data_IF_061649844594
#
_entry.id   IF_061649844594
#
_cell.length_a   1.000
_cell.length_b   1.000
_cell.length_c   1.000
_cell.angle_alpha   90.00
_cell.angle_beta   90.00
_cell.angle_gamma   90.00
#
_symmetry.space_group_name_H-M   'P 1'
#
loop_
_entity.id
_entity.type
_entity.pdbx_description
1 polymer ?
#
# COMPACT_ATOMS: atom_id res chain seq x y z
N UNK A 1 -21.86 67.17 -59.42
CA UNK A 1 -22.40 67.66 -57.90
C UNK A 1 -22.78 66.38 -57.91
N UNK A 2 -22.06 66.51 -56.06
CA UNK A 2 -22.92 66.11 -55.65
C UNK A 2 -21.66 66.03 -53.55
N UNK A 3 -21.98 67.28 -52.69
CA UNK A 3 -20.74 67.37 -51.95
C UNK A 3 -21.82 67.08 -50.43
N UNK A 4 -20.57 67.22 -49.64
CA UNK A 4 -21.27 67.56 -48.29
C UNK A 4 -22.12 66.63 -47.42
N UNK A 5 -21.00 65.53 -46.94
CA UNK A 5 -20.71 66.01 -44.67
C UNK A 5 -21.97 65.17 -44.47
N UNK A 6 -21.35 64.00 -43.56
CA UNK A 6 -22.12 63.40 -42.41
C UNK A 6 -21.90 64.27 -41.27
N UNK A 7 -23.17 63.97 -40.44
CA UNK A 7 -23.55 64.95 -39.04
C UNK A 7 -22.85 63.75 -37.86
N UNK A 8 -22.03 64.21 -37.42
CA UNK A 8 -21.89 63.64 -36.27
C UNK A 8 -23.08 63.28 -35.31
N UNK A 9 -22.84 61.83 -34.89
CA UNK A 9 -23.97 61.60 -33.06
C UNK A 9 -23.76 62.12 -32.19
N UNK A 10 -24.47 62.38 -31.26
CA UNK A 10 -24.40 62.98 -30.14
C UNK A 10 -24.10 61.96 -29.18
N UNK A 11 -22.97 62.22 -28.42
CA UNK A 11 -22.55 61.66 -27.49
C UNK A 11 -23.70 61.56 -25.97
N UNK A 12 -24.30 60.20 -26.16
CA UNK A 12 -25.09 59.83 -24.85
C UNK A 12 -24.31 59.63 -23.29
N UNK A 13 -24.14 60.16 -22.33
CA UNK A 13 -23.47 59.61 -21.16
C UNK A 13 -23.82 58.65 -20.76
N UNK A 14 -23.33 57.72 -20.78
CA UNK A 14 -23.65 56.30 -19.88
C UNK A 14 -23.41 56.99 -18.34
N UNK A 15 -24.63 56.53 -17.48
CA UNK A 15 -24.48 56.33 -16.15
C UNK A 15 -24.18 54.85 -15.53
N UNK A 16 -23.18 55.21 -15.24
CA UNK A 16 -22.73 54.17 -14.85
C UNK A 16 -23.51 53.20 -13.37
N UNK A 17 -24.12 52.63 -13.90
CA UNK A 17 -25.24 51.34 -12.96
C UNK A 17 -24.27 51.48 -11.51
N UNK A 18 -24.28 51.90 -10.80
CA UNK A 18 -23.76 51.71 -9.26
C UNK A 18 -23.71 50.41 -8.87
N UNK A 19 -23.26 49.53 -8.05
CA UNK A 19 -23.24 48.18 -8.16
C UNK A 19 -24.16 48.17 -6.87
N UNK A 20 -25.52 47.59 -6.97
CA UNK A 20 -26.66 47.95 -6.03
C UNK A 20 -26.13 47.15 -4.29
N UNK A 21 -26.55 47.81 -3.76
CA UNK A 21 -26.17 47.74 -2.38
C UNK A 21 -26.57 46.01 -1.66
N UNK A 22 -27.53 45.19 -2.26
CA UNK A 22 -27.73 44.26 -1.81
C UNK A 22 -26.44 42.83 -2.29
N UNK A 23 -25.10 43.26 -2.85
CA UNK A 23 -24.33 42.80 -3.40
C UNK A 23 -23.07 42.59 -2.27
N UNK A 24 -23.06 43.85 -1.49
CA UNK A 24 -22.58 43.62 -0.17
C UNK A 24 -23.13 43.44 0.51
N UNK A 25 -23.97 43.27 0.94
CA UNK A 25 -25.22 42.24 1.70
C UNK A 25 -24.77 40.73 1.42
N UNK A 26 -24.42 40.17 0.08
CA UNK A 26 -24.14 39.22 -0.13
C UNK A 26 -22.60 38.95 -0.10
N UNK A 27 -21.60 39.62 0.22
CA UNK A 27 -20.28 39.29 0.21
C UNK A 27 -20.39 39.48 1.74
N UNK A 28 -21.14 40.07 2.40
CA UNK A 28 -20.72 40.21 4.02
C UNK A 28 -21.57 38.47 4.49
N UNK A 29 -22.26 38.48 3.77
CA UNK A 29 -23.15 36.96 3.95
C UNK A 29 -21.91 36.13 3.56
N UNK A 30 -21.32 35.66 2.61
CA UNK A 30 -19.88 35.25 2.06
C UNK A 30 -18.49 35.18 2.88
N UNK A 31 -18.41 36.64 3.87
CA UNK A 31 -17.74 36.87 4.41
C UNK A 31 -17.44 36.29 5.62
N UNK A 32 -18.85 36.25 6.43
CA UNK A 32 -19.40 35.60 7.74
C UNK A 32 -19.38 33.64 7.47
N UNK A 33 -19.82 33.38 6.45
CA UNK A 33 -20.14 32.21 6.73
C UNK A 33 -18.67 31.57 6.30
N UNK A 34 -17.76 32.04 5.34
CA UNK A 34 -16.32 32.04 5.76
C UNK A 34 -15.46 31.65 6.79
N UNK A 35 -15.86 32.71 7.69
CA UNK A 35 -15.84 33.11 9.36
C UNK A 35 -16.29 31.83 9.81
N UNK A 36 -17.62 31.80 9.65
CA UNK A 36 -17.39 30.56 10.91
C UNK A 36 -17.20 29.33 10.20
N UNK A 37 -17.34 28.64 8.72
CA UNK A 37 -16.54 27.92 7.97
C UNK A 37 -14.98 27.62 8.76
N UNK A 38 -14.09 29.13 8.47
CA UNK A 38 -12.99 29.05 9.62
C UNK A 38 -12.51 28.89 10.91
N UNK A 39 -13.96 29.50 11.62
CA UNK A 39 -13.88 28.77 12.88
C UNK A 39 -14.55 27.75 13.28
N UNK A 40 -15.26 26.91 12.70
CA UNK A 40 -15.82 25.21 12.33
C UNK A 40 -14.82 24.40 12.20
N UNK A 41 -14.12 24.56 10.87
CA UNK A 41 -12.71 24.36 10.46
C UNK A 41 -11.52 24.12 11.63
N UNK A 42 -11.63 25.48 12.24
CA UNK A 42 -10.60 25.39 12.97
C UNK A 42 -10.86 24.61 14.68
N UNK A 43 -11.78 24.75 14.63
CA UNK A 43 -12.72 24.13 16.25
C UNK A 43 -12.76 22.18 15.98
N UNK A 44 -12.73 22.21 14.21
CA UNK A 44 -13.05 20.35 13.91
C UNK A 44 -11.61 19.98 13.57
N UNK A 45 -10.47 20.58 13.79
CA UNK A 45 -9.47 19.81 13.56
C UNK A 45 -9.44 18.61 14.58
N UNK A 46 -9.53 17.39 14.67
CA UNK A 46 -9.26 16.40 15.80
C UNK A 46 -8.15 16.63 16.70
N UNK A 47 -8.09 16.92 17.65
CA UNK A 47 -7.33 16.93 18.43
C UNK A 47 -6.72 15.55 18.41
N UNK A 48 -5.14 15.22 18.01
CA UNK A 48 -4.68 14.28 18.68
C UNK A 48 -4.78 13.78 19.48
N UNK A 49 -6.20 12.33 19.06
CA UNK A 49 -6.67 11.59 20.23
C UNK A 49 -5.17 11.39 21.62
N UNK A 50 -5.33 12.37 22.60
CA UNK A 50 -4.47 11.86 23.47
C UNK A 50 -4.45 10.61 24.22
N UNK A 51 -3.99 9.45 23.39
CA UNK A 51 -3.13 8.30 24.40
C UNK A 51 -2.85 8.39 25.45
N UNK A 52 -3.55 8.32 26.39
CA UNK A 52 -3.48 8.76 27.75
C UNK A 52 -2.08 8.29 28.03
N UNK A 53 -1.00 8.95 27.38
CA UNK A 53 0.44 8.43 28.26
C UNK A 53 0.82 9.26 29.04
N UNK A 54 0.65 8.23 30.46
CA UNK A 54 2.10 8.42 31.66
C UNK A 54 2.84 7.56 30.86
N UNK A 55 3.23 7.34 29.64
CA UNK A 55 4.20 6.51 28.65
C UNK A 55 5.55 7.75 28.74
N UNK A 56 6.12 8.07 29.74
CA UNK A 56 7.57 8.35 29.74
C UNK A 56 8.34 7.81 29.23
N UNK A 57 8.76 6.96 28.13
CA UNK A 57 9.69 7.02 27.34
C UNK A 57 11.50 6.86 28.28
N UNK A 58 11.57 5.73 29.13
CA UNK A 58 12.84 6.41 29.80
C UNK A 58 14.47 6.03 28.82
N UNK A 59 14.57 7.16 27.82
CA UNK A 59 15.73 7.42 27.37
C UNK A 59 17.07 6.94 27.85
N UNK A 60 17.89 6.30 27.56
CA UNK A 60 19.38 6.44 28.10
C UNK A 60 20.42 7.84 28.96
N UNK A 61 20.89 7.81 29.41
CA UNK A 61 21.65 9.06 29.78
C UNK A 61 22.66 8.95 29.36
N UNK A 62 23.26 10.60 28.91
CA UNK A 62 24.23 10.51 28.00
C UNK A 62 24.94 9.68 26.59
N UNK A 63 25.49 10.43 26.07
CA UNK A 63 25.43 10.21 24.40
C UNK A 63 24.92 9.09 24.17
N UNK A 64 23.83 8.84 23.37
CA UNK A 64 23.95 7.11 22.30
C UNK A 64 25.11 6.93 21.25
N UNK A 65 25.54 6.16 21.47
CA UNK A 65 26.44 5.56 20.83
C UNK A 65 26.20 4.45 20.17
N UNK A 66 26.40 4.28 18.94
CA UNK A 66 25.95 2.75 18.46
C UNK A 66 26.54 1.65 18.94
N UNK A 67 25.61 1.13 19.51
CA UNK A 67 26.55 -0.36 19.94
C UNK A 67 26.25 -1.54 19.19
N UNK A 68 25.58 -1.56 18.24
CA UNK A 68 25.64 -2.64 16.82
C UNK A 68 24.31 -2.39 15.90
N UNK A 69 23.98 -2.80 15.15
CA UNK A 69 23.28 -3.13 14.03
C UNK A 69 22.52 -4.05 14.00
N UNK A 70 21.25 -4.75 13.66
CA UNK A 70 20.35 -5.57 14.31
C UNK A 70 19.19 -5.70 12.97
N UNK A 71 18.57 -6.99 12.81
CA UNK A 71 17.63 -7.42 12.27
C UNK A 71 16.61 -7.92 13.60
N UNK A 72 15.12 -7.97 12.63
CA UNK A 72 14.13 -8.35 13.74
C UNK A 72 13.83 -9.96 13.48
N UNK A 73 13.93 -10.43 14.15
CA UNK A 73 13.82 -11.84 13.96
C UNK A 73 12.53 -12.64 14.36
N UNK A 74 11.67 -11.66 15.06
CA UNK A 74 10.27 -12.56 14.99
C UNK A 74 9.23 -11.57 14.77
N UNK A 75 8.48 -12.62 14.29
CA UNK A 75 7.04 -11.69 13.64
C UNK A 75 6.56 -10.46 14.15
N UNK A 76 6.93 -10.39 15.63
CA UNK A 76 6.55 -9.33 16.22
C UNK A 76 7.49 -9.01 17.55
N UNK A 77 8.14 -7.61 17.33
CA UNK A 77 9.56 -7.10 18.29
C UNK A 77 8.58 -6.22 19.36
N UNK A 78 7.97 -5.98 19.78
CA UNK A 78 7.12 -5.11 20.72
C UNK A 78 8.40 -4.27 21.55
N UNK A 79 7.69 -2.88 21.26
CA UNK A 79 8.54 -1.75 22.14
C UNK A 79 8.55 -1.77 23.47
N UNK A 80 9.03 -1.74 24.29
CA UNK A 80 8.61 -1.00 25.76
C UNK A 80 9.36 0.09 26.39
N UNK A 81 8.72 0.75 27.31
CA UNK A 81 8.69 2.15 27.75
C UNK A 81 10.51 2.27 28.77
N UNK A 82 10.34 0.97 29.34
CA UNK A 82 11.70 0.87 29.86
C UNK A 82 12.09 -1.08 29.74
N UNK A 83 13.01 -1.01 30.18
CA UNK A 83 14.00 -2.18 29.52
C UNK A 83 13.76 -3.54 30.61
N UNK A 84 12.10 -3.44 30.66
CA UNK A 84 11.44 -4.34 31.30
C UNK A 84 10.19 -4.60 30.80
N UNK A 85 9.80 -6.08 31.00
CA UNK A 85 8.72 -6.86 30.18
C UNK A 85 7.45 -6.29 30.65
N UNK A 86 7.47 -5.82 31.62
CA UNK A 86 5.85 -5.37 32.43
C UNK A 86 5.39 -3.73 31.21
N UNK A 87 6.67 -2.91 30.51
CA UNK A 87 6.74 -2.00 29.85
C UNK A 87 6.20 -2.14 28.71
N UNK A 88 5.53 -3.27 27.92
CA UNK A 88 5.09 -3.55 26.69
C UNK A 88 4.58 -2.44 26.40
N UNK A 89 4.47 -2.28 24.78
CA UNK A 89 3.87 -1.29 24.28
C UNK A 89 2.97 -1.74 23.24
N UNK A 90 1.91 -1.64 22.88
CA UNK A 90 1.57 -2.02 21.30
C UNK A 90 2.16 -2.27 20.29
N UNK A 91 2.44 -0.76 20.12
CA UNK A 91 3.75 -0.86 19.06
C UNK A 91 4.96 -1.88 18.89
N UNK A 92 5.09 -2.33 17.64
CA UNK A 92 6.34 -3.35 17.70
C UNK A 92 6.44 -3.00 15.68
N UNK A 93 7.45 -3.92 15.77
CA UNK A 93 8.63 -4.36 14.29
C UNK A 93 8.25 -5.62 14.27
N UNK A 94 8.36 -5.75 12.42
CA UNK A 94 8.26 -6.98 12.12
C UNK A 94 9.62 -7.37 11.08
N UNK A 95 9.74 -8.71 11.03
CA UNK A 95 10.92 -8.77 9.92
C UNK A 95 10.36 -8.44 8.92
N UNK A 96 11.97 -7.66 8.44
CA UNK A 96 12.16 -7.15 7.19
C UNK A 96 13.61 -7.07 6.71
N UNK A 97 13.82 -6.27 5.16
CA UNK A 97 15.00 -6.60 4.87
C UNK A 97 15.75 -5.11 5.64
N UNK A 98 15.35 -4.24 6.53
CA UNK A 98 15.76 -3.10 7.00
C UNK A 98 16.84 -3.81 8.23
N UNK A 99 17.59 -2.82 8.34
CA UNK A 99 19.10 -2.63 9.28
C UNK A 99 18.35 -1.51 10.77
N UNK A 100 18.63 -2.50 11.54
CA UNK A 100 17.95 -1.29 12.78
C UNK A 100 19.19 -0.76 13.68
N UNK A 101 19.33 0.05 14.71
CA UNK A 101 20.68 0.11 14.80
C UNK A 101 20.10 0.49 16.61
N UNK A 102 21.22 -0.61 17.53
CA UNK A 102 21.32 -0.67 18.63
C UNK A 102 21.63 1.02 19.44
N UNK A 103 21.59 1.35 20.21
CA UNK A 103 22.04 2.53 20.89
C UNK A 103 22.12 2.34 22.61
N UNK A 104 21.61 1.56 22.87
CA UNK A 104 21.79 1.15 24.55
C UNK A 104 21.50 -0.36 24.99
N UNK A 105 21.89 -1.41 25.84
CA UNK A 105 21.50 -2.48 26.02
C UNK A 105 21.60 -2.43 27.44
N UNK A 106 20.58 -2.96 28.03
CA UNK A 106 20.49 -2.99 29.58
C UNK A 106 19.36 -4.24 29.66
N UNK A 107 19.41 -5.12 31.07
CA UNK A 107 18.62 -6.14 31.22
C UNK A 107 17.83 -7.32 30.08
N UNK A 108 18.95 -6.85 29.17
CA UNK A 108 18.49 -8.42 28.09
C UNK A 108 17.73 -7.30 26.85
N UNK A 109 17.75 -6.10 27.18
CA UNK A 109 16.66 -5.08 25.98
C UNK A 109 17.81 -4.38 25.40
N UNK A 110 17.68 -4.13 24.19
CA UNK A 110 18.16 -3.14 22.73
C UNK A 110 17.42 -1.76 23.39
N UNK A 111 18.03 -0.75 23.26
CA UNK A 111 16.84 0.70 22.83
C UNK A 111 17.32 0.86 21.68
N UNK A 112 16.54 1.09 20.30
CA UNK A 112 16.37 1.40 19.72
C UNK A 112 15.48 2.49 18.83
N UNK A 113 15.79 3.51 17.80
CA UNK A 113 15.44 4.43 17.17
C UNK A 113 15.03 3.79 15.67
N UNK A 114 14.02 3.90 15.69
CA UNK A 114 13.30 3.46 13.80
C UNK A 114 12.45 4.46 13.51
N UNK A 115 12.45 4.45 12.13
CA UNK A 115 12.18 5.80 11.24
C UNK A 115 11.44 4.91 10.44
N UNK A 116 10.06 4.75 10.25
CA UNK A 116 9.34 4.20 8.57
C UNK A 116 9.37 4.43 7.51
N UNK A 117 8.86 4.40 6.69
CA UNK A 117 9.33 4.70 5.33
C UNK A 117 7.76 5.91 4.87
N UNK A 118 7.14 5.99 6.43
CA UNK A 118 6.53 7.47 6.18
C UNK A 118 7.04 8.38 6.74
N UNK A 119 8.53 8.37 7.96
CA UNK A 119 8.92 9.27 8.45
C UNK A 119 8.53 9.52 9.84
N UNK A 120 7.62 8.29 10.20
CA UNK A 120 7.50 8.29 11.55
C UNK A 120 8.12 7.31 12.39
N UNK A 121 8.82 7.92 13.05
CA UNK A 121 9.73 7.38 14.49
C UNK A 121 9.36 6.86 15.98
N UNK A 122 9.37 5.27 15.64
CA UNK A 122 9.64 4.80 17.07
C UNK A 122 11.12 4.81 17.78
N UNK A 123 10.65 5.03 19.13
CA UNK A 123 11.74 5.04 19.63
C UNK A 123 10.97 4.25 21.08
N UNK A 124 12.04 2.92 21.48
CA UNK A 124 11.73 2.24 22.92
C UNK A 124 12.66 1.15 23.23
N UNK A 125 13.09 0.02 23.68
CA UNK A 125 13.43 -1.25 24.40
C UNK A 125 12.97 -2.09 23.45
N UNK A 126 13.57 -2.71 22.33
CA UNK A 126 13.00 -4.69 22.44
C UNK A 126 13.57 -5.54 23.02
N UNK A 127 13.46 -6.65 23.07
CA UNK A 127 13.99 -8.04 23.80
C UNK A 127 14.70 -8.26 22.94
N UNK A 128 16.35 -8.77 23.46
CA UNK A 128 17.75 -8.98 22.75
C UNK A 128 17.10 -9.92 22.02
N UNK A 129 16.64 -11.18 22.38
CA UNK A 129 16.56 -12.71 21.87
C UNK A 129 15.31 -12.13 21.02
N UNK A 130 14.68 -11.07 20.71
CA UNK A 130 13.60 -10.55 19.06
C UNK A 130 14.32 -10.23 18.20
N UNK A 131 15.99 -10.13 18.19
CA UNK A 131 16.80 -9.41 17.48
C UNK A 131 18.03 -9.91 16.85
N UNK A 132 18.62 -10.06 15.83
CA UNK A 132 19.55 -10.70 15.79
C UNK A 132 20.63 -9.77 15.18
N UNK A 133 22.25 -10.12 15.61
CA UNK A 133 23.22 -8.77 15.29
C UNK A 133 23.54 -9.27 13.57
N UNK A 134 23.38 -8.27 13.13
CA UNK A 134 23.83 -8.01 11.59
C UNK A 134 25.04 -9.03 11.19
N UNK A 135 26.12 -9.13 11.87
CA UNK A 135 27.42 -9.82 11.69
C UNK A 135 26.88 -11.15 11.60
N UNK A 136 26.35 -11.85 12.72
CA UNK A 136 25.40 -13.03 12.72
C UNK A 136 24.77 -13.43 11.58
N UNK A 137 23.82 -12.74 11.25
CA UNK A 137 22.93 -12.54 10.22
C UNK A 137 24.12 -12.95 8.72
N UNK A 138 24.97 -12.24 8.63
CA UNK A 138 25.54 -11.99 7.28
C UNK A 138 26.18 -13.54 7.62
N UNK A 139 27.06 -13.75 8.85
CA UNK A 139 27.86 -14.79 8.72
C UNK A 139 26.85 -15.98 8.63
N UNK A 140 25.55 -16.88 9.34
CA UNK A 140 25.01 -17.42 8.78
C UNK A 140 24.60 -17.58 7.41
N UNK A 141 24.45 -16.36 6.88
CA UNK A 141 23.98 -16.35 4.94
C UNK A 141 25.36 -16.61 4.10
N UNK A 142 26.49 -16.92 4.48
CA UNK A 142 27.77 -16.99 4.30
C UNK A 142 27.88 -18.72 4.11
N UNK A 143 27.61 -19.32 5.45
CA UNK A 143 27.55 -20.74 5.44
C UNK A 143 26.48 -21.74 5.06
N UNK A 144 25.72 -21.04 4.30
CA UNK A 144 24.73 -21.97 3.79
C UNK A 144 23.81 -22.20 4.87
N UNK A 145 23.63 -21.59 5.68
CA UNK A 145 22.93 -22.38 6.69
C UNK A 145 21.40 -21.23 6.74
N UNK A 146 20.12 -22.29 6.63
CA UNK A 146 19.59 -21.49 6.05
C UNK A 146 19.27 -21.01 7.30
N UNK A 147 18.43 -19.73 6.46
CA UNK A 147 18.01 -18.14 7.39
C UNK A 147 16.53 -18.64 8.37
N UNK A 148 16.92 -18.21 9.44
CA UNK A 148 15.95 -18.39 10.76
C UNK A 148 14.44 -18.32 9.49
N UNK A 149 13.75 -19.00 9.42
CA UNK A 149 12.57 -19.00 8.41
C UNK A 149 11.99 -18.91 9.39
N UNK A 150 10.95 -17.58 9.31
CA UNK A 150 9.32 -17.59 10.05
C UNK A 150 8.94 -19.07 10.21
N UNK A 151 8.17 -19.35 11.25
CA UNK A 151 7.58 -20.31 11.48
C UNK A 151 6.23 -20.28 10.28
N UNK A 152 5.33 -21.52 10.43
CA UNK A 152 4.01 -21.00 9.25
C UNK A 152 2.86 -20.48 9.96
N UNK A 153 2.71 -20.58 11.26
CA UNK A 153 2.58 -19.17 12.34
C UNK A 153 2.73 -17.82 11.71
N UNK A 154 3.87 -17.78 12.45
CA UNK A 154 4.33 -16.14 12.39
C UNK A 154 4.20 -15.84 10.71
N UNK A 155 4.46 -16.47 9.50
CA UNK A 155 3.65 -16.32 8.19
C UNK A 155 2.46 -16.12 7.87
N UNK A 156 1.40 -17.22 8.87
CA UNK A 156 0.27 -16.41 8.88
C UNK A 156 -0.51 -15.46 9.24
N UNK A 157 0.21 -14.88 10.53
CA UNK A 157 0.68 -13.60 11.38
C UNK A 157 0.56 -12.51 10.25
N UNK A 158 1.84 -12.63 9.60
CA UNK A 158 2.23 -11.72 9.07
C UNK A 158 1.19 -11.32 8.06
N UNK A 159 1.04 -12.13 7.03
CA UNK A 159 0.10 -12.28 5.72
C UNK A 159 -1.32 -11.62 6.45
N UNK A 160 -2.08 -11.89 7.69
CA UNK A 160 -2.78 -11.41 8.36
C UNK A 160 -2.94 -9.79 7.88
N UNK A 161 -1.82 -9.36 8.99
CA UNK A 161 -1.61 -7.89 9.32
C UNK A 161 -1.10 -7.32 7.64
N UNK A 162 -0.82 -7.67 6.75
CA UNK A 162 -0.81 -7.03 5.70
C UNK A 162 -2.20 -7.12 4.71
N UNK A 163 -2.82 -8.21 5.27
CA UNK A 163 -4.11 -8.30 4.21
C UNK A 163 -4.98 -6.97 4.87
N UNK A 164 -5.21 -6.63 6.21
CA UNK A 164 -5.51 -5.75 7.37
C UNK A 164 -5.16 -4.28 6.53
N UNK A 165 -3.75 -3.95 6.46
CA UNK A 165 -3.22 -3.46 6.06
C UNK A 165 -3.38 -2.70 4.62
N UNK A 166 -3.54 -3.49 3.71
CA UNK A 166 -4.54 -3.24 2.67
C UNK A 166 -5.89 -2.77 2.35
N UNK A 167 -6.38 -3.77 3.60
CA UNK A 167 -8.34 -2.97 3.74
C UNK A 167 -7.82 -1.90 4.20
N UNK A 168 -7.17 -1.63 5.01
CA UNK A 168 -7.21 0.27 5.69
C UNK A 168 -6.53 1.00 4.85
N UNK A 169 -6.25 0.68 3.59
CA UNK A 169 -5.44 1.73 2.04
C UNK A 169 -4.14 1.62 2.42
N UNK A 170 -3.34 1.28 3.75
CA UNK A 170 -2.13 1.56 3.82
C UNK A 170 -1.50 0.61 3.18
N UNK A 171 -0.70 0.46 2.32
CA UNK A 171 -0.73 0.15 1.14
C UNK A 171 0.66 -0.29 0.96
N UNK A 172 1.80 1.33 1.17
CA UNK A 172 3.40 0.81 1.48
C UNK A 172 3.63 0.14 2.68
N UNK A 173 2.96 -0.26 3.66
CA UNK A 173 3.25 -0.91 4.96
C UNK A 173 3.00 -2.67 4.06
N UNK A 174 1.97 -2.50 3.84
CA UNK A 174 1.38 -4.10 3.36
C UNK A 174 2.63 -4.19 2.11
N UNK A 175 2.95 -3.91 1.36
CA UNK A 175 4.25 -4.11 0.42
C UNK A 175 5.36 -4.08 1.56
N UNK A 176 5.89 -3.80 2.07
CA UNK A 176 6.97 -4.27 3.31
C UNK A 176 6.78 -5.48 3.89
N UNK A 177 6.08 -5.81 4.43
CA UNK A 177 5.65 -7.13 4.69
C UNK A 177 5.89 -8.29 3.48
N UNK A 178 4.53 -8.02 2.44
CA UNK A 178 4.49 -8.75 0.96
C UNK A 178 6.50 -8.95 0.73
N UNK A 179 6.74 -8.17 0.61
CA UNK A 179 8.43 -7.94 -0.01
C UNK A 179 9.39 -8.71 0.93
N UNK A 180 9.29 -9.22 2.03
CA UNK A 180 10.14 -9.61 2.62
C UNK A 180 9.82 -10.90 2.78
N UNK A 181 8.49 -11.48 2.82
CA UNK A 181 7.71 -12.86 2.76
C UNK A 181 8.07 -13.22 1.23
N UNK A 182 7.53 -12.34 0.02
CA UNK A 182 7.90 -13.10 -1.12
C UNK A 182 8.98 -13.03 -1.52
N UNK A 183 10.59 -12.92 -0.82
CA UNK A 183 11.89 -13.13 -0.85
C UNK A 183 11.92 -14.62 -0.23
N UNK A 184 11.21 -14.88 0.92
CA UNK A 184 11.28 -16.08 1.39
C UNK A 184 9.94 -17.11 0.36
N UNK A 185 9.69 -16.79 -0.32
CA UNK A 185 9.22 -17.78 -1.25
C UNK A 185 7.88 -17.96 -0.97
N UNK A 186 7.22 -17.31 -0.29
CA UNK A 186 5.86 -17.77 0.11
C UNK A 186 4.57 -17.06 -0.71
N UNK A 187 4.21 -18.03 -1.50
CA UNK A 187 3.13 -17.33 -2.83
C UNK A 187 2.09 -16.53 -2.48
N UNK A 188 1.31 -16.42 -1.57
CA UNK A 188 0.73 -15.18 -1.29
C UNK A 188 1.15 -13.70 -1.70
N UNK A 189 2.14 -13.99 -0.60
CA UNK A 189 3.42 -12.65 -0.38
C UNK A 189 3.81 -12.71 -1.82
N UNK A 190 4.49 -13.11 -2.75
CA UNK A 190 5.00 -13.11 -4.06
C UNK A 190 3.58 -12.55 -4.71
N UNK A 191 2.66 -13.34 -4.87
CA UNK A 191 1.32 -12.92 -5.79
C UNK A 191 0.87 -11.35 -5.26
N UNK A 192 0.96 -10.76 -3.47
CA UNK A 192 0.17 -9.77 -3.45
C UNK A 192 1.38 -8.26 -4.25
N UNK A 193 2.47 -9.07 -3.76
CA UNK A 193 3.67 -7.69 -4.09
C UNK A 193 3.63 -8.03 -5.61
N UNK A 194 4.10 -8.44 -6.44
CA UNK A 194 3.91 -8.63 -7.45
C UNK A 194 2.44 -7.87 -8.36
N UNK A 195 1.42 -8.43 -8.19
CA UNK A 195 0.25 -8.41 -8.42
C UNK A 195 0.06 -6.61 -8.14
N UNK A 196 -0.34 -6.12 -7.18
CA UNK A 196 0.28 -4.47 -6.71
C UNK A 196 0.99 -3.46 -7.54
N UNK A 197 2.03 -4.38 -8.43
CA UNK A 197 3.42 -3.87 -9.24
C UNK A 197 2.35 -3.86 -10.90
N UNK A 198 1.39 -4.87 -10.74
CA UNK A 198 0.96 -5.19 -12.60
C UNK A 198 -0.39 -4.08 -12.16
N UNK A 199 -0.67 -3.64 -11.26
CA UNK A 199 -1.49 -2.47 -10.48
C UNK A 199 -1.36 -1.38 -10.79
N UNK A 200 0.40 -0.47 -11.23
CA UNK A 200 0.95 0.17 -10.81
C UNK A 200 0.91 0.79 -9.35
N UNK A 201 0.43 0.30 -7.95
CA UNK A 201 0.43 0.75 -6.59
C UNK A 201 1.61 -0.03 -5.85
N UNK A 202 2.30 -0.52 -6.94
CA UNK A 202 4.16 -1.12 -6.21
C UNK A 202 4.54 -0.23 -7.21
N UNK A 203 4.97 0.77 -6.83
CA UNK A 203 6.25 1.04 -7.59
C UNK A 203 7.74 0.97 -7.80
N UNK A 204 7.89 0.58 -6.59
CA UNK A 204 9.12 -0.86 -6.54
C UNK A 204 9.60 -1.69 -7.53
N UNK A 205 8.32 -2.63 -8.13
CA UNK A 205 8.85 -3.11 -9.20
C UNK A 205 8.34 -2.87 -10.41
N UNK A 206 8.95 -3.24 -11.66
CA UNK A 206 8.38 -2.86 -12.75
C UNK A 206 7.29 -4.37 -13.12
N UNK A 207 6.47 -3.89 -14.54
CA UNK A 207 5.50 -4.56 -14.99
C UNK A 207 6.30 -6.11 -15.30
N UNK A 208 7.70 -6.14 -15.38
CA UNK A 208 8.36 -7.84 -15.45
C UNK A 208 8.57 -8.17 -14.48
N UNK A 209 9.24 -7.67 -13.33
CA UNK A 209 9.41 -8.29 -12.17
C UNK A 209 7.93 -8.53 -11.74
N UNK A 210 6.88 -7.89 -11.66
CA UNK A 210 5.80 -7.98 -11.16
C UNK A 210 5.19 -9.26 -11.90
N UNK A 211 5.49 -9.26 -12.89
CA UNK A 211 4.63 -10.33 -14.03
C UNK A 211 4.86 -11.98 -13.72
N UNK A 212 6.61 -11.86 -13.19
CA UNK A 212 7.00 -12.73 -12.66
C UNK A 212 7.48 -13.60 -11.40
N UNK A 213 6.80 -12.78 -10.62
CA UNK A 213 6.19 -12.76 -8.97
C UNK A 213 5.05 -14.03 -8.99
N UNK A 214 4.46 -13.50 -9.84
CA UNK A 214 2.94 -13.62 -9.93
C UNK A 214 2.89 -15.23 -10.95
N UNK A 215 3.50 -15.22 -11.39
CA UNK A 215 3.72 -16.48 -12.32
C UNK A 215 4.80 -17.53 -11.36
N UNK A 216 5.72 -17.15 -10.59
CA UNK A 216 6.00 -18.32 -9.52
C UNK A 216 5.08 -17.90 -8.29
N UNK A 217 4.54 -17.35 -8.35
CA UNK A 217 3.29 -17.69 -7.08
C UNK A 217 2.23 -18.59 -7.78
N UNK A 218 1.93 -18.91 -8.86
CA UNK A 218 1.14 -19.57 -9.71
C UNK A 218 1.69 -20.85 -10.09
N UNK A 219 2.92 -21.20 -9.88
CA UNK A 219 3.58 -22.39 -10.17
C UNK A 219 3.58 -23.48 -8.79
N UNK A 220 4.19 -22.12 -7.95
CA UNK A 220 3.47 -22.90 -6.36
C UNK A 220 2.61 -22.91 -6.51
N UNK A 221 1.07 -23.30 -6.91
CA UNK A 221 0.24 -23.58 -6.64
C UNK A 221 -0.84 -22.32 -6.50
N UNK A 222 -0.53 -21.00 -6.41
CA UNK A 222 -1.41 -20.49 -5.57
C UNK A 222 -2.79 -19.92 -6.43
N UNK A 223 -3.69 -20.02 -6.01
CA UNK A 223 -5.01 -19.90 -7.10
C UNK A 223 -4.84 -18.86 -7.55
N UNK A 224 -5.08 -17.81 -6.80
CA UNK A 224 -4.97 -16.03 -7.22
C UNK A 224 -4.65 -15.69 -8.17
N UNK A 225 -3.42 -16.34 -7.83
CA UNK A 225 -1.72 -16.32 -9.47
C UNK A 225 -3.10 -16.75 -9.85
N UNK A 226 -2.60 -18.27 -10.38
CA UNK A 226 -3.01 -18.82 -11.68
C UNK A 226 -4.74 -18.03 -12.13
N UNK A 227 -5.80 -17.27 -11.62
CA UNK A 227 -6.68 -16.94 -11.94
C UNK A 227 -6.83 -15.41 -12.39
N UNK A 228 -5.17 -14.63 -11.68
CA UNK A 228 -5.08 -13.47 -12.23
C UNK A 228 -4.10 -13.32 -13.71
N UNK A 229 -3.13 -14.70 -13.63
CA UNK A 229 -2.60 -15.23 -15.31
C UNK A 229 -3.37 -15.06 -16.06
N UNK A 230 -4.14 -16.30 -16.00
CA UNK A 230 -5.41 -16.94 -16.60
C UNK A 230 -6.33 -15.81 -17.34
N UNK A 231 -6.80 -15.21 -16.69
CA UNK A 231 -7.18 -13.73 -17.35
C UNK A 231 -6.45 -12.74 -17.89
N UNK A 232 -5.37 -12.61 -17.95
CA UNK A 232 -3.95 -11.23 -18.21
C UNK A 232 -3.46 -12.26 -19.51
N UNK A 233 -3.65 -13.72 -19.81
CA UNK A 233 -2.93 -14.14 -20.80
C UNK A 233 -4.43 -14.19 -21.89
N UNK A 234 -5.47 -13.88 -21.54
CA UNK A 234 -6.86 -14.07 -22.36
C UNK A 234 -7.25 -12.75 -22.96
N UNK A 235 -7.20 -11.81 -22.35
CA UNK A 235 -7.32 -10.40 -22.51
C UNK A 235 -6.66 -9.43 -22.74
N UNK A 236 -5.41 -10.13 -23.12
CA UNK A 236 -4.19 -9.18 -22.98
C UNK A 236 -4.60 -8.37 -24.44
N UNK A 237 -5.00 -8.48 -25.06
CA UNK A 237 -5.24 -7.59 -26.13
C UNK A 237 -6.30 -6.66 -25.82
N UNK A 238 -7.58 -6.61 -24.62
CA UNK A 238 -8.94 -6.07 -24.69
C UNK A 238 -8.34 -4.94 -23.71
N UNK A 239 -7.90 -3.58 -23.75
CA UNK A 239 -7.64 -2.42 -22.76
C UNK A 239 -8.71 -2.16 -21.99
N UNK A 240 -9.93 -2.33 -22.43
CA UNK A 240 -11.30 -1.88 -21.37
C UNK A 240 -11.76 -3.00 -20.33
N UNK A 241 -11.50 -4.39 -20.85
CA UNK A 241 -11.38 -5.22 -19.76
C UNK A 241 -10.20 -5.46 -18.86
N UNK A 242 -9.02 -5.11 -19.31
CA UNK A 242 -8.03 -4.91 -18.60
C UNK A 242 -7.96 -3.66 -17.31
N UNK A 243 -8.24 -2.38 -17.95
CA UNK A 243 -9.08 -1.29 -16.98
C UNK A 243 -9.46 -1.76 -15.57
N UNK A 244 -10.42 -2.60 -16.18
CA UNK A 244 -11.34 -2.39 -14.61
C UNK A 244 -10.88 -3.44 -13.08
N UNK A 245 -9.56 -3.79 -13.81
CA UNK A 245 -8.38 -4.00 -12.51
C UNK A 245 -7.57 -3.34 -12.53
N UNK A 246 -7.31 -2.23 -13.20
CA UNK A 246 -6.30 -1.29 -13.15
C UNK A 246 -4.55 -2.20 -14.18
N UNK A 247 -4.96 -3.25 -14.68
CA UNK A 247 -3.94 -4.04 -15.14
C UNK A 247 -3.72 -3.15 -17.01
N UNK A 248 -3.99 -2.54 -17.33
CA UNK A 248 -4.13 -1.67 -18.51
C UNK A 248 -2.52 -0.50 -18.84
N UNK A 249 -2.15 -0.44 -17.20
CA UNK A 249 -0.71 0.22 -17.63
C UNK A 249 0.49 -0.73 -17.67
N UNK A 250 0.57 -1.89 -17.96
CA UNK A 250 1.28 -2.90 -18.16
C UNK A 250 1.23 -3.74 -19.54
N UNK A 251 1.95 -4.57 -20.68
CA UNK A 251 1.75 -5.12 -21.66
C UNK A 251 1.78 -6.73 -21.29
N UNK A 252 1.11 -7.12 -21.87
CA UNK A 252 0.84 -8.87 -21.93
C UNK A 252 1.22 -9.49 -23.43
N UNK A 253 1.43 -10.59 -23.34
CA UNK A 253 1.57 -11.04 -24.79
C UNK A 253 -0.13 -12.02 -24.54
N UNK A 254 -0.66 -11.84 -25.52
CA UNK A 254 -2.27 -12.80 -25.62
C UNK A 254 -1.73 -14.77 -26.11
N UNK A 255 -2.13 -15.43 -25.06
CA UNK A 255 -1.60 -16.50 -24.53
C UNK A 255 -3.21 -17.35 -24.39
N UNK A 256 -4.09 -17.95 -25.65
CA UNK A 256 -5.45 -18.65 -25.37
C UNK A 256 -5.17 -20.16 -24.30
N UNK A 257 -4.07 -20.82 -24.87
CA UNK A 257 -3.73 -22.31 -24.71
C UNK A 257 -3.30 -21.75 -23.10
N UNK A 258 -2.72 -21.29 -22.57
CA UNK A 258 -1.98 -21.06 -21.08
C UNK A 258 -2.55 -20.11 -20.15
N UNK A 259 -3.86 -19.36 -20.94
CA UNK A 259 -4.56 -18.59 -19.98
C UNK A 259 -6.09 -19.58 -19.72
N UNK A 260 -6.46 -20.28 -20.51
CA UNK A 260 -7.42 -21.17 -20.50
C UNK A 260 -7.34 -22.25 -19.15
N UNK A 261 -5.87 -22.91 -19.52
CA UNK A 261 -5.06 -23.94 -18.75
C UNK A 261 -4.92 -23.56 -17.40
N UNK A 262 -4.61 -22.65 -17.04
CA UNK A 262 -4.42 -21.27 -15.95
C UNK A 262 -5.82 -21.36 -14.84
N UNK A 263 -6.63 -20.67 -15.74
CA UNK A 263 -8.49 -20.41 -15.81
C UNK A 263 -8.82 -21.99 -14.74
N UNK A 264 -8.65 -23.17 -16.28
CA UNK A 264 -8.88 -24.51 -15.55
C UNK A 264 -8.44 -25.42 -14.25
N UNK A 265 -7.64 -25.21 -14.13
CA UNK A 265 -6.39 -24.82 -12.94
C UNK A 265 -6.84 -24.42 -11.47
N UNK A 266 -7.66 -22.67 -11.76
CA UNK A 266 -8.14 -22.64 -10.70
C UNK A 266 -9.58 -22.83 -10.45
N UNK A 267 -10.21 -23.49 -11.22
CA UNK A 267 -11.69 -23.91 -10.93
C UNK A 267 -11.63 -25.22 -10.73
N UNK A 268 -10.67 -25.96 -10.78
CA UNK A 268 -11.07 -27.21 -9.96
C UNK A 268 -10.00 -27.68 -8.71
N UNK A 269 -9.10 -26.20 -8.54
CA UNK A 269 -9.16 -25.99 -7.00
C UNK A 269 -10.09 -25.21 -6.30
N UNK A 270 -11.45 -25.04 -6.88
CA UNK A 270 -12.39 -24.17 -6.22
C UNK A 270 -12.73 -23.01 -6.57
N UNK A 271 -12.13 -22.31 -7.23
CA UNK A 271 -12.15 -20.64 -7.20
C UNK A 271 -13.41 -20.59 -8.54
N UNK A 272 -14.23 -20.09 -7.45
CA UNK A 272 -15.60 -19.96 -8.11
C UNK A 272 -15.56 -18.53 -9.13
N UNK A 273 -14.36 -17.33 -8.65
CA UNK A 273 -13.97 -16.34 -9.62
C UNK A 273 -13.81 -16.82 -11.16
N UNK A 274 -12.70 -17.66 -11.05
CA UNK A 274 -12.27 -18.79 -12.10
C UNK A 274 -13.96 -19.29 -12.86
N UNK A 275 -14.56 -19.42 -12.31
CA UNK A 275 -15.54 -20.27 -12.77
C UNK A 275 -16.35 -19.61 -13.37
N UNK A 276 -16.68 -18.33 -13.00
CA UNK A 276 -17.64 -17.83 -13.12
C UNK A 276 -16.96 -17.31 -15.09
N UNK A 277 -15.69 -16.57 -14.74
CA UNK A 277 -14.77 -16.00 -16.08
C UNK A 277 -14.73 -17.02 -17.13
N UNK A 278 -14.31 -18.22 -17.14
CA UNK A 278 -14.72 -19.38 -17.95
C UNK A 278 -16.02 -19.47 -18.57
N UNK A 279 -16.99 -19.28 -17.48
CA UNK A 279 -18.35 -19.29 -17.99
C UNK A 279 -18.70 -18.54 -19.38
N UNK A 280 -18.56 -17.10 -19.39
CA UNK A 280 -18.43 -16.02 -19.76
C UNK A 280 -17.69 -16.09 -21.35
N UNK A 281 -16.36 -16.68 -20.75
CA UNK A 281 -15.72 -17.06 -22.15
C UNK A 281 -16.76 -18.00 -22.91
N UNK A 282 -16.86 -18.84 -22.50
CA UNK A 282 -17.70 -19.70 -23.03
C UNK A 282 -18.88 -19.09 -24.15
N UNK A 283 -19.61 -18.99 -23.40
CA UNK A 283 -20.82 -18.27 -23.87
C UNK A 283 -20.73 -17.04 -24.76
N UNK A 284 -19.50 -16.39 -24.52
CA UNK A 284 -19.20 -15.32 -25.83
C UNK A 284 -18.60 -16.42 -26.95
N UNK A 285 -18.12 -17.33 -27.15
CA UNK A 285 -17.87 -18.06 -27.91
C UNK A 285 -18.44 -19.01 -28.63
N UNK A 286 -20.11 -19.17 -28.45
CA UNK A 286 -21.37 -19.48 -29.13
C UNK A 286 -22.02 -18.57 -30.22
N UNK A 287 -21.28 -19.40 -31.57
CA UNK A 287 -22.38 -18.62 -32.30
C UNK A 287 -23.80 -17.61 -31.92
N UNK A 288 -24.08 -16.85 -32.35
CA UNK A 288 -25.39 -15.86 -32.56
C UNK A 288 -26.15 -16.82 -33.51
N UNK A 289 -27.07 -17.72 -33.25
CA UNK A 289 -27.75 -19.07 -33.38
C UNK A 289 -29.09 -19.12 -32.84
N UNK A 290 -29.44 -18.33 -32.20
CA UNK A 290 -30.85 -18.10 -31.21
C UNK A 290 -31.84 -16.44 -31.14
N UNK A 291 -31.91 -15.79 -32.62
CA UNK A 291 -32.69 -14.93 -32.78
C UNK A 291 -33.02 -14.65 -33.99
N UNK A 292 -33.35 -16.10 -34.52
CA UNK A 292 -34.33 -16.42 -35.55
C UNK A 292 -35.12 -17.23 -35.49
N UNK A 293 -36.16 -17.06 -35.09
CA UNK A 293 -37.80 -18.17 -34.66
C UNK A 293 -38.56 -17.47 -34.53
#
# INVERSE_FOLDING_TARGET
MNNDRAPYPAHRLSQKKGVPKWIYFLLVLIGLSAIVYALVVNTSKPEPVAENNNNTVIQPEKPLRTIGQYKVLTSRAFFHNEPDEATRRTAYMVPSNDVVTGLDERNGFIYIEFTNNRGQTSKGWIKRNDLVPLEDWVAQAKEEKPEPRLTQEDINIQLNDARKLLENNQVKEALYIYNYLSEQEVPEAMYNYGNLGLQKKNEEVDCGKAFQLVEKASDKGYIPAKRTLGFLYLFADNTEILKINNYEQCTYDRNVFKGSKLLMEAVLAGDSTAKRLSEELNISSAPDSLEQQ
#
